data_IF_341670630785
#
_entry.id   IF_341670630785
#
_cell.length_a   1.000
_cell.length_b   1.000
_cell.length_c   1.000
_cell.angle_alpha   90.00
_cell.angle_beta   90.00
_cell.angle_gamma   90.00
#
_symmetry.space_group_name_H-M   'P 1'
#
loop_
_entity.id
_entity.type
_entity.pdbx_description
1 polymer ?
#
# COMPACT_ATOMS: atom_id res chain seq x y z
N UNK A 1 3.26 -13.71 -7.31
CA UNK A 1 4.20 -12.77 -7.59
C UNK A 1 6.06 -12.97 -7.60
N UNK A 2 6.44 -13.07 -8.31
CA UNK A 2 8.28 -13.37 -8.69
C UNK A 2 9.09 -12.19 -7.83
N UNK A 3 8.32 -11.42 -7.15
CA UNK A 3 8.67 -9.76 -6.59
C UNK A 3 7.57 -9.28 -5.64
N UNK A 4 7.15 -10.17 -5.05
CA UNK A 4 6.66 -9.78 -3.85
C UNK A 4 6.55 -7.90 -2.78
N UNK A 5 7.78 -8.27 -2.80
CA UNK A 5 8.56 -6.69 -1.75
C UNK A 5 8.07 -5.69 -2.98
N UNK A 6 8.08 -5.57 -4.24
CA UNK A 6 8.46 -4.60 -4.92
C UNK A 6 10.14 -4.98 -5.55
N UNK A 7 10.37 -3.77 -6.57
CA UNK A 7 11.88 -3.70 -6.17
C UNK A 7 11.93 -1.81 -6.97
N UNK A 8 13.40 -1.88 -6.37
CA UNK A 8 13.29 -0.29 -7.14
C UNK A 8 13.51 0.04 -8.26
N UNK A 9 13.64 1.19 -9.26
CA UNK A 9 13.82 1.50 -10.31
C UNK A 9 15.43 0.69 -11.12
N UNK A 10 16.12 1.51 -10.06
CA UNK A 10 17.75 0.75 -10.45
C UNK A 10 17.70 -1.03 -10.70
N UNK A 11 17.11 -1.69 -9.86
CA UNK A 11 16.92 -3.00 -9.86
C UNK A 11 16.29 -3.76 -10.63
N UNK A 12 15.11 -2.59 -11.29
CA UNK A 12 14.68 -3.07 -12.21
C UNK A 12 15.33 -2.82 -13.62
N UNK A 13 15.81 -2.12 -14.15
CA UNK A 13 16.69 -1.86 -14.79
C UNK A 13 18.09 -3.05 -15.38
N UNK A 14 18.18 -3.04 -13.91
CA UNK A 14 19.52 -4.43 -13.57
C UNK A 14 18.96 -5.48 -14.52
N UNK A 15 17.56 -5.47 -13.80
CA UNK A 15 16.75 -7.05 -14.42
C UNK A 15 16.29 -7.11 -16.25
N UNK A 16 15.92 -6.21 -16.36
CA UNK A 16 15.90 -5.76 -18.03
C UNK A 16 17.15 -5.89 -18.50
N UNK A 17 18.09 -5.26 -18.48
CA UNK A 17 19.32 -5.79 -19.36
C UNK A 17 19.70 -7.30 -19.26
N UNK A 18 19.48 -8.21 -17.92
CA UNK A 18 20.00 -9.52 -18.02
C UNK A 18 18.91 -10.20 -18.26
N UNK A 19 17.52 -9.72 -18.69
CA UNK A 19 15.98 -10.19 -18.93
C UNK A 19 15.26 -9.51 -19.51
N UNK A 20 15.65 -9.21 -20.74
CA UNK A 20 14.76 -7.99 -21.92
C UNK A 20 13.06 -8.52 -21.54
N UNK A 21 12.74 -10.06 -22.03
CA UNK A 21 11.04 -10.34 -21.90
C UNK A 21 10.95 -10.34 -20.43
N UNK A 22 11.51 -9.93 -19.58
CA UNK A 22 10.64 -9.39 -18.08
C UNK A 22 10.14 -7.82 -18.14
N UNK A 23 10.28 -7.24 -19.22
CA UNK A 23 9.29 -6.54 -19.94
C UNK A 23 8.27 -6.24 -20.33
N UNK A 24 7.65 -7.60 -20.44
CA UNK A 24 6.33 -8.16 -20.71
C UNK A 24 5.60 -8.66 -19.54
N UNK A 25 6.47 -8.69 -18.93
CA UNK A 25 5.60 -8.59 -17.28
C UNK A 25 4.88 -8.31 -16.81
N UNK A 26 3.62 -8.36 -16.09
CA UNK A 26 2.15 -7.47 -15.29
C UNK A 26 3.18 -6.82 -14.29
N UNK A 27 4.02 -5.84 -14.27
CA UNK A 27 4.58 -4.82 -13.53
C UNK A 27 3.43 -3.94 -13.14
N UNK A 28 3.43 -3.47 -11.47
CA UNK A 28 2.57 -2.95 -10.86
C UNK A 28 3.92 -1.27 -10.63
N UNK A 29 3.39 -0.17 -10.97
CA UNK A 29 4.39 0.82 -10.23
C UNK A 29 3.72 1.29 -8.88
N UNK A 30 4.58 1.12 -7.81
CA UNK A 30 3.94 1.51 -6.49
C UNK A 30 4.74 2.82 -6.04
N UNK A 31 4.34 3.47 -5.39
CA UNK A 31 4.99 4.11 -4.48
C UNK A 31 4.90 4.41 -3.45
N UNK A 32 6.15 4.58 -2.78
CA UNK A 32 6.89 4.16 -1.33
C UNK A 32 6.62 5.22 -0.30
N UNK A 33 6.22 4.63 1.25
CA UNK A 33 5.28 5.62 1.90
C UNK A 33 4.56 6.47 1.17
N UNK A 34 3.77 6.41 0.65
CA UNK A 34 2.25 7.05 0.27
C UNK A 34 1.83 8.08 0.79
N UNK A 35 1.93 9.31 0.82
CA UNK A 35 0.70 10.29 1.97
C UNK A 35 -0.80 10.32 1.14
N UNK A 36 -1.65 9.60 1.81
CA UNK A 36 -2.92 9.34 1.36
C UNK A 36 -3.76 10.02 2.43
N UNK A 37 -5.02 10.93 1.92
CA UNK A 37 -5.88 11.43 2.63
C UNK A 37 -7.19 11.42 2.42
N UNK A 38 -7.99 11.35 3.54
CA UNK A 38 -9.42 10.80 3.30
C UNK A 38 -10.19 11.59 3.62
N UNK A 39 -11.19 12.39 3.32
CA UNK A 39 -12.66 12.48 3.77
C UNK A 39 -14.07 12.53 3.70
N UNK A 40 -14.72 12.53 4.36
CA UNK A 40 -16.14 11.63 4.67
C UNK A 40 -16.46 10.77 4.99
N UNK A 41 -17.45 10.09 5.17
CA UNK A 41 -17.92 8.86 5.87
C UNK A 41 -17.15 7.86 6.15
N UNK A 42 -17.22 6.79 6.80
CA UNK A 42 -16.52 5.91 7.05
C UNK A 42 -17.77 4.82 7.42
N UNK A 43 -18.19 3.93 7.04
CA UNK A 43 -19.08 3.01 7.46
C UNK A 43 -18.38 1.75 7.20
N UNK A 44 -18.57 0.82 8.44
CA UNK A 44 -18.01 -0.32 8.82
C UNK A 44 -18.99 -1.01 10.04
N UNK A 45 -19.26 -2.47 9.29
CA UNK A 45 -20.16 -3.06 10.06
C UNK A 45 -20.32 -3.41 11.66
N UNK A 46 -19.15 -3.34 12.13
CA UNK A 46 -18.92 -3.64 13.39
C UNK A 46 -18.73 -2.51 14.02
N UNK A 47 -18.57 -1.26 13.53
CA UNK A 47 -18.52 -0.01 14.08
C UNK A 47 -19.55 1.04 14.28
N UNK A 48 -19.35 2.16 15.05
CA UNK A 48 -19.89 3.18 14.68
C UNK A 48 -19.21 4.13 13.15
N UNK A 49 -20.19 5.06 12.42
CA UNK A 49 -19.75 5.41 11.19
C UNK A 49 -19.24 6.85 11.89
N UNK A 50 -18.08 6.67 10.83
CA UNK A 50 -17.18 7.84 11.13
C UNK A 50 -17.09 9.31 10.59
N UNK A 51 -17.24 10.07 10.58
CA UNK A 51 -17.42 11.26 10.21
C UNK A 51 -15.70 12.18 10.22
N UNK A 52 -15.46 12.28 9.01
CA UNK A 52 -14.39 13.31 8.52
C UNK A 52 -14.35 14.26 8.24
N UNK A 53 -14.75 15.74 8.72
CA UNK A 53 -15.27 16.52 8.65
C UNK A 53 -14.14 17.62 7.19
N UNK A 54 -12.94 17.48 7.32
CA UNK A 54 -12.06 17.94 6.97
C UNK A 54 -11.17 16.58 5.85
N UNK A 55 -9.91 16.74 5.92
CA UNK A 55 -8.78 16.28 5.35
C UNK A 55 -7.97 15.26 5.95
N UNK A 56 -8.52 14.11 6.38
CA UNK A 56 -7.42 13.37 7.65
C UNK A 56 -6.21 13.06 7.11
N UNK A 57 -5.46 12.69 7.62
CA UNK A 57 -3.82 11.93 6.94
C UNK A 57 -4.47 10.18 7.34
N UNK A 58 -4.53 9.88 6.45
CA UNK A 58 -4.47 7.72 6.32
C UNK A 58 -3.19 7.44 6.98
N UNK A 59 -3.21 6.90 7.99
CA UNK A 59 -1.81 6.18 8.40
C UNK A 59 -2.26 4.66 8.63
N UNK A 60 -0.95 3.68 7.81
CA UNK A 60 -1.00 2.21 8.03
C UNK A 60 -0.68 2.05 9.37
N UNK A 61 -1.59 1.75 10.01
CA UNK A 61 -1.64 0.44 11.50
C UNK A 61 -0.59 -0.69 11.21
N UNK A 62 0.22 -0.65 11.67
CA UNK A 62 1.57 -2.00 11.67
C UNK A 62 1.19 -2.66 12.73
N UNK A 63 -0.22 -3.00 13.41
CA UNK A 63 -0.85 -3.29 14.10
C UNK A 63 -1.55 -4.94 13.44
N UNK A 64 -0.31 -6.13 13.55
CA UNK A 64 -0.87 -7.05 13.05
C UNK A 64 -0.82 -9.00 13.80
N UNK A 65 -1.31 -9.64 14.67
CA UNK A 65 -0.85 -10.31 15.46
C UNK A 65 0.04 -11.17 14.62
N UNK A 66 1.46 -11.42 14.96
CA UNK A 66 2.66 -11.91 14.08
C UNK A 66 2.08 -13.66 13.94
N UNK A 67 2.62 -13.37 12.34
CA UNK A 67 2.68 -14.87 11.29
C UNK A 67 1.42 -13.93 10.37
N UNK A 68 0.93 -13.56 9.74
CA UNK A 68 0.14 -13.01 8.65
C UNK A 68 0.88 -12.01 8.13
N UNK A 69 1.21 -12.12 6.91
CA UNK A 69 1.25 -11.23 5.64
C UNK A 69 0.74 -9.87 5.41
N UNK A 70 1.37 -8.82 5.44
CA UNK A 70 1.31 -7.55 5.86
C UNK A 70 -0.13 -7.06 4.77
N UNK A 71 -1.01 -7.25 5.14
CA UNK A 71 -2.82 -7.13 5.05
C UNK A 71 -2.64 -5.70 6.24
N UNK A 72 -2.20 -4.38 5.75
CA UNK A 72 -2.12 -3.38 6.29
C UNK A 72 -3.29 -3.18 6.87
N UNK A 73 -3.39 -3.11 8.26
CA UNK A 73 -4.80 -2.12 9.19
C UNK A 73 -4.37 -0.82 8.74
N UNK A 74 -5.54 0.10 8.05
CA UNK A 74 -5.54 1.22 8.48
C UNK A 74 -6.27 2.03 9.06
N UNK A 75 -5.23 2.70 10.09
CA UNK A 75 -5.66 3.79 10.58
C UNK A 75 -5.93 5.23 10.93
N UNK A 76 -6.94 5.88 11.02
CA UNK A 76 -6.99 7.27 11.03
C UNK A 76 -6.57 8.04 12.56
N UNK A 77 -5.28 9.23 12.55
CA UNK A 77 -5.31 9.52 13.58
C UNK A 77 -5.91 10.73 13.55
N UNK A 78 -6.83 11.57 14.37
CA UNK A 78 -7.38 13.11 14.52
C UNK A 78 -6.19 13.89 15.18
#
# INVERSE_FOLDING_TARGET
SRYRSGMTQREYEALLSRQPEARTWSWNVMKRNPEVYAKGKIRHPDHATIELPFWHRVVLSLEQPVGLQRTGNVVFLD
#
